data_IF_088379527558
#
_entry.id   IF_088379527558
#
_cell.length_a   1.000
_cell.length_b   1.000
_cell.length_c   1.000
_cell.angle_alpha   90.00
_cell.angle_beta   90.00
_cell.angle_gamma   90.00
#
_symmetry.space_group_name_H-M   'P 1'
#
loop_
_entity.id
_entity.type
_entity.pdbx_description
1 polymer ?
#
# COMPACT_ATOMS: atom_id res chain seq x y z
N UNK A 1 -2.00 7.10 -16.47
CA UNK A 1 -3.46 6.79 -16.34
C UNK A 1 -3.68 5.65 -15.31
N UNK A 2 -5.50 6.34 -15.03
CA UNK A 2 -5.86 5.32 -13.53
C UNK A 2 -6.88 4.72 -14.23
N UNK A 3 -6.47 3.12 -14.76
CA UNK A 3 -8.06 2.04 -14.60
C UNK A 3 -8.25 1.44 -13.48
N UNK A 4 -9.38 0.82 -13.93
CA UNK A 4 -10.21 0.36 -13.01
C UNK A 4 -10.00 -0.98 -13.73
N UNK A 5 -9.06 -1.96 -12.99
CA UNK A 5 -8.88 -3.24 -13.45
C UNK A 5 -9.48 -4.43 -12.63
N UNK A 6 -10.00 -5.68 -13.16
CA UNK A 6 -10.33 -6.54 -12.60
C UNK A 6 -9.54 -8.21 -13.28
N UNK A 7 -9.29 -8.51 -12.16
CA UNK A 7 -8.55 -10.03 -12.48
C UNK A 7 -9.79 -10.99 -13.65
N UNK A 8 -9.40 -11.41 -14.44
CA UNK A 8 -10.30 -12.19 -15.22
C UNK A 8 -10.84 -13.68 -14.12
N UNK A 9 -11.81 -13.61 -14.96
CA UNK A 9 -12.50 -14.94 -14.15
C UNK A 9 -11.81 -16.40 -14.26
N UNK A 10 -11.10 -16.51 -15.60
CA UNK A 10 -10.48 -17.78 -15.52
C UNK A 10 -9.22 -18.12 -15.57
N UNK A 11 -8.96 -16.58 -15.09
CA UNK A 11 -7.15 -16.36 -15.41
C UNK A 11 -6.89 -17.27 -13.12
N UNK A 12 -6.11 -18.29 -13.39
CA UNK A 12 -6.22 -18.79 -12.30
C UNK A 12 -5.01 -18.43 -11.01
N UNK A 13 -4.49 -16.78 -12.12
CA UNK A 13 -2.78 -16.55 -10.66
C UNK A 13 -3.38 -15.42 -10.62
N UNK A 14 -3.28 -14.74 -9.16
CA UNK A 14 -3.21 -13.46 -8.62
C UNK A 14 -2.40 -12.36 -9.40
N UNK A 15 -2.29 -11.62 -9.98
CA UNK A 15 -1.46 -10.34 -10.65
C UNK A 15 -0.64 -9.76 -9.06
N UNK A 16 0.32 -9.85 -9.22
CA UNK A 16 1.10 -8.55 -8.19
C UNK A 16 1.38 -7.45 -9.00
N UNK A 17 1.84 -6.24 -8.15
CA UNK A 17 2.06 -5.39 -8.37
C UNK A 17 3.30 -4.96 -8.51
N UNK A 18 3.84 -4.28 -9.38
CA UNK A 18 5.22 -4.41 -9.90
C UNK A 18 5.56 -5.55 -10.84
N UNK A 19 5.27 -6.14 -11.08
CA UNK A 19 5.29 -7.20 -11.91
C UNK A 19 5.17 -6.73 -13.24
N UNK A 20 5.96 -7.10 -14.24
CA UNK A 20 5.21 -6.46 -15.84
C UNK A 20 4.49 -7.23 -16.38
N UNK A 21 3.81 -6.60 -16.91
CA UNK A 21 1.89 -7.07 -17.96
C UNK A 21 2.10 -6.13 -19.31
N UNK A 22 1.56 -7.23 -20.09
CA UNK A 22 1.70 -6.06 -21.17
C UNK A 22 0.27 -6.30 -21.37
N UNK A 23 -0.30 -4.46 -21.73
CA UNK A 23 -1.63 -4.41 -21.69
C UNK A 23 -1.99 -4.09 -23.06
N UNK A 24 -3.12 -4.20 -23.98
CA UNK A 24 -3.55 -3.98 -24.57
C UNK A 24 -4.99 -2.91 -24.52
N UNK A 25 -4.34 -1.56 -25.17
CA UNK A 25 -5.48 -0.51 -25.29
C UNK A 25 -5.65 0.07 -26.34
N UNK A 26 -6.87 0.41 -26.64
CA UNK A 26 -7.41 0.59 -28.23
C UNK A 26 -6.01 0.04 -29.10
N UNK A 27 -5.73 0.32 -29.82
CA UNK A 27 -4.93 0.51 -31.12
C UNK A 27 -3.49 -0.34 -30.69
N UNK A 28 -3.08 0.07 -29.01
CA UNK A 28 -1.92 -0.14 -28.68
C UNK A 28 -1.37 -1.21 -28.05
N UNK A 29 -0.28 -2.12 -28.11
CA UNK A 29 0.20 -2.83 -27.22
C UNK A 29 1.23 -2.62 -26.96
N UNK A 30 1.58 -2.59 -25.52
CA UNK A 30 3.09 -2.22 -24.86
C UNK A 30 3.15 -2.88 -23.34
N UNK A 31 3.94 -3.22 -22.94
CA UNK A 31 4.46 -3.76 -21.47
C UNK A 31 4.94 -2.63 -20.68
N UNK A 32 3.81 -2.70 -19.27
CA UNK A 32 4.13 -1.49 -18.76
C UNK A 32 4.09 -2.71 -17.11
N UNK A 33 4.60 -1.76 -15.64
CA UNK A 33 4.71 -2.28 -14.98
C UNK A 33 3.48 -1.41 -13.71
N UNK A 34 2.57 -2.29 -13.23
CA UNK A 34 1.41 -1.28 -12.84
C UNK A 34 0.96 -1.38 -11.67
N UNK A 35 0.59 -0.45 -10.38
CA UNK A 35 0.53 -0.16 -9.38
C UNK A 35 -0.67 -0.55 -8.96
N UNK A 36 -1.65 -1.16 -8.43
CA UNK A 36 -2.26 -1.60 -8.01
C UNK A 36 -3.31 -1.02 -7.01
N UNK A 37 -4.15 -0.49 -6.47
CA UNK A 37 -4.67 0.41 -5.17
C UNK A 37 -6.14 -0.29 -4.75
N UNK A 38 -6.49 0.26 -4.03
CA UNK A 38 -8.03 0.06 -3.70
C UNK A 38 -7.76 1.57 -3.06
N UNK A 39 -9.21 1.81 -3.31
CA UNK A 39 -9.74 3.21 -2.60
C UNK A 39 -10.58 2.96 -1.26
N UNK A 40 -9.97 3.38 0.02
CA UNK A 40 -10.34 3.39 1.21
C UNK A 40 -11.96 3.88 1.14
N UNK A 41 -12.63 3.76 2.38
CA UNK A 41 -13.40 4.82 2.90
C UNK A 41 -13.91 6.12 2.90
N UNK A 42 -12.22 6.70 3.37
CA UNK A 42 -11.52 7.66 3.56
C UNK A 42 -11.52 8.64 2.33
N UNK A 43 -11.41 7.97 0.94
CA UNK A 43 -11.07 8.76 -0.44
C UNK A 43 -9.79 8.25 -0.22
N UNK A 44 -8.50 7.32 -0.05
CA UNK A 44 -7.42 7.44 -0.08
C UNK A 44 -7.36 6.19 -0.52
N UNK A 45 -6.10 6.59 -1.79
CA UNK A 45 -5.97 4.82 -2.14
C UNK A 45 -4.62 4.14 -2.35
N UNK A 46 -5.19 3.22 -1.23
CA UNK A 46 -3.86 2.04 -0.64
C UNK A 46 -3.27 0.98 -1.87
N UNK A 47 -2.26 1.25 -1.53
CA UNK A 47 -1.35 0.67 -2.50
C UNK A 47 -1.39 -1.23 -1.65
N UNK A 48 -2.02 -2.29 -2.95
CA UNK A 48 -2.29 -3.39 -2.60
C UNK A 48 -0.88 -4.20 -3.60
N UNK A 49 -0.73 -5.50 -2.25
CA UNK A 49 0.36 -6.43 -2.85
C UNK A 49 -0.21 -7.09 -4.35
N UNK A 50 -1.56 -7.64 -4.27
CA UNK A 50 -2.00 -8.68 -5.14
C UNK A 50 -3.46 -7.87 -5.66
N UNK A 51 -3.59 -8.05 -6.68
CA UNK A 51 -5.45 -8.10 -7.33
C UNK A 51 -6.29 -8.63 -6.31
N UNK A 52 -6.95 -8.33 -5.97
CA UNK A 52 -7.90 -9.08 -5.25
C UNK A 52 -9.28 -10.10 -6.58
N UNK A 53 -9.91 -11.11 -6.08
CA UNK A 53 -10.07 -12.13 -6.57
C UNK A 53 -10.96 -12.11 -8.07
N UNK A 54 -11.89 -11.18 -7.22
CA UNK A 54 -13.55 -11.01 -7.44
C UNK A 54 -14.03 -9.63 -7.64
N UNK A 55 -12.97 -8.46 -7.10
CA UNK A 55 -13.28 -7.28 -7.22
C UNK A 55 -12.86 -6.69 -8.07
N UNK A 56 -12.98 -5.49 -8.58
CA UNK A 56 -12.23 -4.06 -9.12
C UNK A 56 -11.46 -3.65 -7.95
N UNK A 57 -9.77 -3.07 -8.69
CA UNK A 57 -8.88 -2.81 -8.10
C UNK A 57 -8.63 -1.66 -8.88
N UNK A 58 -8.03 -0.50 -8.65
CA UNK A 58 -7.53 1.04 -9.14
C UNK A 58 -6.31 -0.07 -9.47
N UNK A 59 -5.54 0.35 -10.97
CA UNK A 59 -4.30 0.18 -11.79
C UNK A 59 -4.09 1.21 -12.10
N UNK A 60 -2.58 1.62 -11.78
CA UNK A 60 -1.86 2.75 -12.31
C UNK A 60 -1.11 2.11 -13.37
N UNK A 61 -1.39 2.75 -14.51
CA UNK A 61 -0.56 2.14 -15.96
C UNK A 61 0.36 3.51 -16.36
N UNK A 62 1.45 3.22 -16.29
CA UNK A 62 2.76 4.31 -17.31
C UNK A 62 2.72 3.40 -18.70
N UNK A 63 1.96 4.65 -19.57
CA UNK A 63 1.76 4.41 -20.81
C UNK A 63 1.30 5.36 -21.82
N UNK A 64 1.17 5.61 -23.11
CA UNK A 64 0.48 6.03 -24.25
C UNK A 64 -1.17 6.39 -23.14
N UNK A 65 -1.77 7.85 -23.65
CA UNK A 65 -2.68 7.93 -23.28
C UNK A 65 -3.88 7.66 -23.99
N UNK A 66 -5.13 7.32 -23.09
CA UNK A 66 -6.24 7.21 -24.00
C UNK A 66 -7.28 7.25 -23.24
N UNK A 67 -8.45 7.65 -24.17
CA UNK A 67 -9.82 8.60 -23.63
C UNK A 67 -10.28 7.65 -22.31
N UNK A 68 -10.85 8.61 -21.92
CA UNK A 68 -11.50 8.01 -20.51
C UNK A 68 -12.43 6.90 -21.01
N UNK A 69 -13.34 5.82 -20.55
CA UNK A 69 -14.61 4.44 -20.99
C UNK A 69 -13.21 3.89 -21.94
N UNK A 70 -12.28 4.01 -22.52
CA UNK A 70 -11.33 3.07 -23.30
C UNK A 70 -11.42 1.35 -22.33
N UNK A 71 -11.89 0.56 -23.13
CA UNK A 71 -11.54 -0.99 -22.82
C UNK A 71 -10.47 -1.21 -22.79
N UNK A 72 -9.71 -2.17 -22.07
CA UNK A 72 -8.49 -2.74 -21.76
C UNK A 72 -8.19 -4.01 -21.51
N UNK A 73 -6.97 -4.66 -21.74
CA UNK A 73 -6.85 -6.24 -21.67
C UNK A 73 -5.36 -6.56 -21.33
N UNK A 74 -5.61 -7.35 -20.76
CA UNK A 74 -4.11 -7.31 -19.65
C UNK A 74 -3.52 -8.49 -19.65
N UNK A 75 -2.53 -8.94 -20.08
CA UNK A 75 -1.63 -10.09 -20.60
C UNK A 75 -0.35 -10.24 -19.76
N UNK A 76 -0.13 -11.66 -19.08
CA UNK A 76 1.05 -12.23 -18.65
C UNK A 76 2.37 -12.32 -19.59
N UNK A 77 1.92 -13.39 -20.15
CA UNK A 77 2.65 -13.88 -21.24
C UNK A 77 2.09 -13.80 -22.61
N UNK A 78 2.78 -13.36 -23.87
CA UNK A 78 2.52 -13.95 -25.20
C UNK A 78 2.66 -14.88 -25.89
N UNK A 79 3.36 -16.28 -25.24
CA UNK A 79 3.76 -17.11 -25.68
C UNK A 79 3.09 -18.12 -26.08
N UNK A 80 3.17 -18.70 -27.17
CA UNK A 80 1.99 -19.88 -27.78
C UNK A 80 2.10 -21.09 -27.21
N UNK A 81 3.49 -21.38 -26.20
CA UNK A 81 3.27 -22.82 -25.53
C UNK A 81 2.07 -22.64 -24.40
N UNK A 82 1.11 -21.78 -24.32
CA UNK A 82 0.45 -21.85 -23.27
C UNK A 82 -0.88 -22.78 -22.90
N UNK A 83 -1.56 -24.06 -22.51
CA UNK A 83 -2.53 -24.41 -22.32
C UNK A 83 -3.58 -23.73 -21.66
N UNK A 84 -3.09 -22.81 -21.17
CA UNK A 84 -4.54 -21.73 -19.89
C UNK A 84 -4.55 -20.66 -20.05
N UNK A 85 -5.70 -19.72 -20.05
CA UNK A 85 -6.08 -18.96 -20.45
C UNK A 85 -5.32 -17.94 -20.27
N UNK A 86 -5.27 -17.39 -21.33
CA UNK A 86 -4.05 -16.21 -21.62
C UNK A 86 -4.53 -14.79 -20.87
N UNK A 87 -5.76 -14.44 -20.54
CA UNK A 87 -5.74 -12.63 -20.22
C UNK A 87 -5.92 -13.00 -19.19
N UNK A 88 -5.17 -12.10 -18.59
CA UNK A 88 -4.63 -12.36 -17.19
C UNK A 88 -6.01 -11.28 -16.59
N UNK A 89 -6.28 -9.73 -16.99
CA UNK A 89 -7.38 -8.96 -16.56
C UNK A 89 -7.83 -7.98 -17.48
N UNK A 90 -9.40 -7.63 -17.33
CA UNK A 90 -9.99 -6.52 -18.53
C UNK A 90 -10.18 -5.63 -17.18
N UNK A 91 -9.61 -4.98 -18.01
CA UNK A 91 -9.85 -3.41 -17.42
C UNK A 91 -10.57 -1.78 -18.46
N UNK A 92 -11.29 -1.03 -17.41
CA UNK A 92 -11.69 0.14 -17.85
C UNK A 92 -10.73 1.26 -17.78
N UNK A 93 -10.05 2.10 -19.00
CA UNK A 93 -9.68 3.36 -18.20
C UNK A 93 -10.73 4.54 -17.84
N UNK A 94 -10.16 5.04 -16.50
CA UNK A 94 -11.03 5.91 -15.27
C UNK A 94 -10.76 7.31 -15.99
N UNK A 95 -9.80 7.77 -16.06
CA UNK A 95 -8.60 9.00 -16.05
C UNK A 95 -7.24 9.18 -16.33
N UNK A 96 -7.30 10.24 -16.67
CA UNK A 96 -5.39 10.39 -17.11
C UNK A 96 -5.25 11.68 -16.28
N UNK A 97 -4.83 10.79 -14.86
CA UNK A 97 -4.15 12.17 -14.27
C UNK A 97 -2.39 12.41 -14.28
N UNK A 98 -1.88 12.96 -14.49
CA UNK A 98 -0.56 12.81 -14.35
C UNK A 98 0.12 12.51 -12.70
N UNK A 99 -0.33 13.00 -11.77
CA UNK A 99 0.20 12.55 -10.58
C UNK A 99 -1.23 12.20 -9.50
N UNK A 100 -0.80 10.61 -9.73
CA UNK A 100 -1.95 9.97 -8.70
C UNK A 100 -0.91 9.80 -6.78
N UNK A 101 -1.57 10.51 -6.21
CA UNK A 101 -1.28 10.19 -4.87
C UNK A 101 -1.55 8.60 -4.40
N UNK A 102 -0.74 7.72 -4.22
CA UNK A 102 -0.69 6.06 -3.46
C UNK A 102 0.03 6.22 -2.43
N UNK A 103 -0.92 5.68 -1.68
CA UNK A 103 -0.07 5.64 -0.34
C UNK A 103 0.35 4.27 0.06
N UNK A 104 0.86 4.11 0.89
CA UNK A 104 1.38 2.77 0.86
C UNK A 104 1.42 2.76 2.76
N UNK A 105 1.02 1.91 3.84
CA UNK A 105 0.93 2.06 4.99
C UNK A 105 2.04 1.18 5.38
N UNK A 106 3.17 2.05 6.57
CA UNK A 106 3.98 1.75 6.51
C UNK A 106 3.87 1.53 8.34
N UNK A 107 4.41 0.04 9.32
CA UNK A 107 3.65 0.08 10.87
C UNK A 107 5.25 0.07 11.34
N UNK A 108 5.61 1.14 11.91
CA UNK A 108 6.81 1.02 13.52
C UNK A 108 6.22 0.15 14.27
N UNK A 109 7.13 -0.55 14.71
CA UNK A 109 6.96 -1.42 15.50
C UNK A 109 7.92 -1.36 16.50
N UNK A 110 7.84 -1.19 18.07
CA UNK A 110 8.84 -1.67 19.33
C UNK A 110 7.76 -2.45 20.48
N UNK A 111 8.79 -2.07 21.27
CA UNK A 111 8.44 -3.36 22.15
C UNK A 111 8.51 -2.87 23.60
N UNK A 112 7.39 -2.85 24.41
CA UNK A 112 7.67 -1.87 25.51
C UNK A 112 8.96 -2.69 26.82
N UNK A 113 9.86 -1.76 27.12
CA UNK A 113 10.68 -2.00 28.10
C UNK A 113 10.35 -2.23 29.69
N UNK A 114 9.60 -1.04 30.06
CA UNK A 114 9.25 -1.07 31.46
C UNK A 114 8.01 -0.45 31.34
N UNK A 115 7.12 -1.05 31.89
CA UNK A 115 5.37 -0.91 32.24
C UNK A 115 5.48 -0.09 33.39
N UNK A 116 4.70 1.05 33.43
CA UNK A 116 3.91 1.31 34.70
C UNK A 116 2.44 1.28 34.46
N UNK A 117 1.49 2.10 35.44
CA UNK A 117 0.60 1.81 35.65
C UNK A 117 -0.48 2.63 34.60
N UNK A 118 0.19 3.66 34.00
CA UNK A 118 -0.35 4.26 32.51
C UNK A 118 0.53 4.77 31.27
N UNK A 119 2.12 4.69 31.93
CA UNK A 119 3.09 5.10 31.02
C UNK A 119 3.99 3.43 30.69
N UNK A 120 4.47 3.87 29.27
CA UNK A 120 5.23 2.81 29.07
C UNK A 120 6.69 3.22 28.39
N UNK A 121 7.85 2.66 28.76
CA UNK A 121 9.19 2.69 28.14
C UNK A 121 9.24 1.94 26.63
N UNK A 122 9.20 2.70 25.47
CA UNK A 122 9.38 1.73 24.17
C UNK A 122 10.71 1.56 23.66
N UNK A 123 11.18 0.48 23.63
CA UNK A 123 12.46 0.29 22.75
C UNK A 123 12.58 -0.15 21.70
N UNK A 124 13.33 0.09 20.81
CA UNK A 124 13.53 -0.39 19.34
C UNK A 124 12.61 -0.17 17.87
N UNK A 125 11.46 0.91 18.14
CA UNK A 125 10.68 1.86 17.84
C UNK A 125 11.26 2.63 16.59
N UNK A 126 12.14 3.72 17.32
CA UNK A 126 13.39 4.18 16.08
C UNK A 126 14.91 4.06 16.91
N UNK A 127 15.80 4.66 15.60
CA UNK A 127 16.61 4.50 15.72
C UNK A 127 17.77 5.43 17.03
N UNK A 128 17.39 7.04 16.30
CA UNK A 128 17.26 8.37 17.05
C UNK A 128 16.38 8.93 17.77
N UNK A 129 17.29 9.96 18.60
CA UNK A 129 16.39 10.72 19.27
C UNK A 129 15.87 11.98 18.11
N UNK A 130 15.98 12.01 17.20
CA UNK A 130 15.67 12.83 16.51
C UNK A 130 14.05 12.28 15.33
N UNK A 131 14.80 11.23 15.32
CA UNK A 131 13.28 10.89 14.71
C UNK A 131 12.17 10.82 16.02
N UNK A 132 12.21 10.69 17.20
CA UNK A 132 11.08 10.33 18.34
C UNK A 132 11.09 11.99 18.58
N UNK A 133 11.84 12.92 18.29
CA UNK A 133 11.40 14.18 18.28
C UNK A 133 10.20 14.79 17.41
N UNK A 134 10.52 13.75 16.26
CA UNK A 134 9.76 14.24 14.85
C UNK A 134 8.28 13.73 15.07
N UNK A 135 8.38 12.31 16.50
CA UNK A 135 7.09 11.64 15.80
C UNK A 135 6.83 12.19 17.81
N UNK A 136 6.92 12.96 18.46
CA UNK A 136 6.22 13.69 19.49
C UNK A 136 5.18 14.07 19.51
N UNK A 137 4.06 13.65 20.23
CA UNK A 137 2.58 13.69 19.54
C UNK A 137 1.98 12.52 19.14
N UNK A 138 2.75 11.96 18.46
CA UNK A 138 2.13 10.52 17.40
C UNK A 138 1.29 9.87 18.26
N UNK A 139 0.30 9.92 17.56
CA UNK A 139 -0.64 8.28 17.94
C UNK A 139 -0.01 6.87 18.00
N UNK A 140 -0.19 5.94 18.74
CA UNK A 140 0.40 5.06 19.04
C UNK A 140 -0.98 3.89 19.31
N UNK A 141 -0.95 2.89 18.58
CA UNK A 141 -1.81 1.66 19.24
C UNK A 141 -1.30 0.06 19.38
N UNK A 142 -1.69 -0.40 20.54
CA UNK A 142 -0.81 -1.70 20.64
C UNK A 142 -1.65 -2.80 20.48
N UNK A 143 -0.80 -3.80 19.89
CA UNK A 143 -1.97 -4.73 19.47
C UNK A 143 -3.51 -5.30 20.01
N UNK A 144 -3.53 -4.90 21.38
CA UNK A 144 -4.72 -5.28 22.31
C UNK A 144 -5.59 -3.85 21.63
N UNK A 145 -5.17 -3.39 20.93
CA UNK A 145 -6.18 -2.28 20.66
C UNK A 145 -6.35 -0.92 21.89
N UNK A 146 -5.46 -0.97 22.88
CA UNK A 146 -4.95 0.26 23.72
C UNK A 146 -4.21 1.30 23.11
N UNK A 147 -5.09 2.56 22.97
CA UNK A 147 -3.97 3.22 22.50
C UNK A 147 -3.25 4.33 23.09
N UNK A 148 -2.53 5.27 23.37
CA UNK A 148 -1.83 6.15 23.71
C UNK A 148 -0.61 6.75 23.01
N UNK A 149 -0.07 7.64 23.39
CA UNK A 149 0.80 9.11 22.40
C UNK A 149 2.25 9.11 23.01
N UNK A 150 2.88 9.48 21.61
CA UNK A 150 4.26 9.39 22.15
C UNK A 150 4.41 10.95 22.62
N UNK A 151 5.35 10.81 23.75
CA UNK A 151 5.40 12.52 25.03
C UNK A 151 6.89 11.96 24.39
N UNK A 152 7.86 11.90 25.27
CA UNK A 152 9.05 12.25 25.10
C UNK A 152 10.25 11.29 24.84
N UNK A 153 11.56 11.88 24.48
CA UNK A 153 12.72 10.92 24.61
C UNK A 153 13.12 10.98 26.02
N UNK A 154 13.67 9.80 26.34
CA UNK A 154 13.89 9.31 27.78
C UNK A 154 15.27 9.09 27.15
N UNK A 155 16.44 9.80 28.70
CA UNK A 155 17.86 9.85 28.41
C UNK A 155 17.91 9.28 29.58
N UNK A 156 17.64 8.06 30.00
CA UNK A 156 18.86 6.88 30.92
C UNK A 156 19.35 5.87 30.19
N UNK A 157 20.41 6.39 30.79
CA UNK A 157 21.40 5.39 30.65
C UNK A 157 21.81 4.45 28.98
N UNK A 158 22.81 4.85 28.41
CA UNK A 158 23.15 4.48 27.71
C UNK A 158 22.72 3.36 26.91
N UNK A 159 22.37 3.24 25.77
CA UNK A 159 22.37 2.28 24.71
C UNK A 159 21.16 2.71 23.57
N UNK A 160 20.07 3.04 24.03
CA UNK A 160 18.18 3.21 23.14
C UNK A 160 18.09 4.26 23.38
N UNK A 161 17.10 5.24 22.65
CA UNK A 161 16.38 6.35 22.72
C UNK A 161 15.21 5.65 23.27
N UNK A 162 14.64 5.98 24.34
CA UNK A 162 13.42 5.81 24.25
C UNK A 162 11.71 6.33 24.39
N UNK A 163 10.72 6.16 24.19
CA UNK A 163 9.85 7.22 24.46
C UNK A 163 8.81 6.82 25.21
N UNK A 164 8.20 7.97 26.01
CA UNK A 164 7.30 7.47 27.21
C UNK A 164 5.97 7.48 26.28
N UNK A 165 5.07 6.79 26.63
CA UNK A 165 3.79 6.86 26.39
C UNK A 165 2.63 7.32 27.59
N UNK A 166 1.57 7.63 27.10
CA UNK A 166 0.90 7.77 27.98
C UNK A 166 -0.60 7.47 27.23
N UNK A 167 -1.57 6.61 28.33
CA UNK A 167 -2.80 7.06 27.76
C UNK A 167 -3.74 8.02 27.65
N UNK A 168 -4.43 8.06 26.77
CA UNK A 168 -5.13 9.59 25.86
C UNK A 168 -5.94 9.13 27.43
N UNK A 169 -5.96 10.32 28.52
CA UNK A 169 -7.43 10.44 29.18
C UNK A 169 -9.03 10.86 27.99
N UNK A 170 -9.78 9.79 28.19
CA UNK A 170 -11.20 10.16 27.78
C UNK A 170 -11.69 11.10 28.32
#
# INVERSE_FOLDING_TARGET
>A
MQTRLKRHRWHKKVLKTSDPIVVSIGWRRYQTIPVYAIEDRNGRHHRVKYTPEHMHCLAMLLGPLAPPNTGVVAFQNLSNNQAAFRIAATAVVLEFNHASKIEKKVKMVGYPRQIFKKTALIGDMFMSNLEIARFEGGAIQTVSGIRGQVKKVCVENIEKSYIWLSKPCI
#
